data_IF_972792387928
#
_entry.id   IF_972792387928
#
_cell.length_a   1.000
_cell.length_b   1.000
_cell.length_c   1.000
_cell.angle_alpha   90.00
_cell.angle_beta   90.00
_cell.angle_gamma   90.00
#
_symmetry.space_group_name_H-M   'P 1'
#
loop_
_entity.id
_entity.type
_entity.pdbx_description
1 polymer ?
#
# COMPACT_ATOMS: atom_id res chain seq x y z
N UNK A 1 -22.70 21.88 -3.07
CA UNK A 1 -21.89 21.05 -2.44
C UNK A 1 -23.87 20.50 -1.62
N UNK A 2 -24.52 19.30 -1.67
CA UNK A 2 -25.32 19.06 -1.25
C UNK A 2 -25.66 19.53 0.65
N UNK A 3 -26.89 19.91 1.30
CA UNK A 3 -27.02 20.25 2.33
C UNK A 3 -25.98 18.45 3.35
N UNK A 4 -26.46 17.47 2.88
CA UNK A 4 -26.26 16.18 3.52
C UNK A 4 -25.05 16.44 3.85
N UNK A 5 -23.83 16.83 2.43
CA UNK A 5 -22.52 16.91 2.38
C UNK A 5 -22.08 17.73 3.43
N UNK A 6 -22.56 18.51 3.43
CA UNK A 6 -21.88 20.36 4.74
C UNK A 6 -22.20 19.45 6.14
N UNK A 7 -23.53 18.87 6.32
CA UNK A 7 -23.47 18.04 7.74
C UNK A 7 -22.45 17.47 7.66
N UNK A 8 -22.35 16.37 7.17
CA UNK A 8 -20.89 14.80 7.22
C UNK A 8 -19.80 15.57 7.46
N UNK A 9 -19.19 16.80 6.72
CA UNK A 9 -18.32 17.74 7.16
C UNK A 9 -18.18 18.61 8.54
N UNK A 10 -18.60 19.11 8.37
CA UNK A 10 -19.14 19.65 10.38
C UNK A 10 -18.83 18.52 11.01
N UNK A 11 -20.16 17.27 11.02
CA UNK A 11 -19.67 16.66 12.15
C UNK A 11 -17.98 15.95 11.86
N UNK A 12 -17.60 15.42 11.37
CA UNK A 12 -16.19 15.52 11.07
C UNK A 12 -14.62 16.25 11.71
N UNK A 13 -15.19 17.64 11.46
CA UNK A 13 -14.24 18.73 11.46
C UNK A 13 -14.63 18.79 13.55
N UNK A 14 -15.88 18.64 13.66
CA UNK A 14 -16.07 18.75 15.21
C UNK A 14 -15.42 17.56 16.12
N UNK A 15 -15.82 16.15 15.52
CA UNK A 15 -15.26 14.90 15.92
C UNK A 15 -13.46 15.72 15.88
N UNK A 16 -12.66 15.76 14.82
CA UNK A 16 -11.85 15.86 15.25
C UNK A 16 -10.69 16.99 15.98
N UNK A 17 -11.52 17.84 16.36
CA UNK A 17 -11.52 19.03 17.10
C UNK A 17 -11.53 18.89 18.75
N UNK A 18 -13.04 18.00 19.27
CA UNK A 18 -13.21 17.45 20.04
C UNK A 18 -11.86 16.68 20.39
N UNK A 19 -11.45 15.64 20.15
CA UNK A 19 -10.52 14.55 20.18
C UNK A 19 -9.27 14.96 20.24
N UNK A 20 -8.94 16.25 19.45
CA UNK A 20 -7.23 16.78 19.79
C UNK A 20 -6.00 16.38 19.15
N UNK A 21 -5.07 16.67 19.27
CA UNK A 21 -4.03 15.83 18.82
C UNK A 21 -3.55 14.62 19.46
N UNK A 22 -4.04 14.69 20.89
CA UNK A 22 -3.83 13.41 21.74
C UNK A 22 -4.38 12.17 21.28
N UNK A 23 -5.52 12.63 21.64
CA UNK A 23 -6.90 11.91 21.03
C UNK A 23 -6.66 10.83 19.53
N UNK A 24 -6.21 11.95 18.34
CA UNK A 24 -5.69 11.09 17.27
C UNK A 24 -4.59 10.62 17.10
N UNK A 25 -3.57 11.03 17.82
CA UNK A 25 -2.43 9.93 17.78
C UNK A 25 -2.28 8.46 18.57
N UNK A 26 -3.29 8.52 19.87
CA UNK A 26 -3.84 7.07 20.23
C UNK A 26 -4.87 6.49 19.16
N UNK A 27 -5.55 7.54 18.19
CA UNK A 27 -6.16 6.40 17.41
C UNK A 27 -5.30 5.93 16.48
N UNK A 28 -4.39 6.82 16.04
CA UNK A 28 -3.28 6.13 15.29
C UNK A 28 -2.51 5.14 15.19
N UNK A 29 -2.24 4.98 16.56
CA UNK A 29 -1.63 4.00 17.79
C UNK A 29 -2.39 3.04 17.27
N UNK A 30 -3.10 2.25 17.88
CA UNK A 30 -3.80 1.24 17.46
C UNK A 30 -4.42 0.97 16.54
N UNK A 31 -4.53 1.81 15.11
CA UNK A 31 -4.78 1.35 13.77
C UNK A 31 -3.71 1.06 12.98
N UNK A 32 -2.16 1.30 13.56
CA UNK A 32 -1.13 1.26 12.94
C UNK A 32 -0.53 0.03 12.39
N UNK A 33 -0.82 -0.87 13.10
CA UNK A 33 -0.75 -2.59 13.45
C UNK A 33 -1.81 -3.33 12.56
N UNK A 34 -2.69 -2.38 12.42
CA UNK A 34 -4.28 -3.09 11.18
C UNK A 34 -3.52 -3.77 10.44
N UNK A 35 -3.94 -5.31 10.62
CA UNK A 35 -3.77 -6.39 9.52
C UNK A 35 -4.95 -6.57 8.78
N UNK A 36 -5.58 -6.83 7.53
CA UNK A 36 -6.85 -7.29 6.99
C UNK A 36 -7.06 -8.72 7.42
N UNK A 37 -7.92 -9.44 7.69
CA UNK A 37 -8.44 -10.43 7.76
C UNK A 37 -7.66 -11.33 6.73
N UNK A 38 -7.12 -12.23 6.93
CA UNK A 38 -6.57 -13.01 5.64
C UNK A 38 -5.75 -12.57 4.71
N UNK A 39 -4.84 -11.32 5.54
CA UNK A 39 -3.65 -10.96 4.58
C UNK A 39 -2.76 -11.46 4.21
N UNK A 40 -2.34 -12.18 3.33
CA UNK A 40 -0.94 -12.46 2.88
C UNK A 40 0.11 -12.04 2.00
N UNK A 41 1.53 -12.19 2.03
CA UNK A 41 2.40 -11.79 1.74
C UNK A 41 3.51 -12.45 0.79
N UNK A 42 3.28 -14.11 0.20
CA UNK A 42 4.11 -14.79 -0.16
C UNK A 42 4.72 -14.01 -1.39
N UNK A 43 4.17 -13.53 -2.25
CA UNK A 43 5.08 -13.46 -3.45
C UNK A 43 6.42 -12.36 -2.70
N UNK A 44 5.91 -11.45 -1.85
CA UNK A 44 6.82 -10.43 -1.42
C UNK A 44 8.06 -11.06 -0.68
N UNK A 45 7.50 -12.07 0.47
CA UNK A 45 8.36 -13.13 1.12
C UNK A 45 9.51 -13.83 0.20
N UNK A 46 8.60 -14.24 -1.19
CA UNK A 46 9.57 -15.40 -2.19
C UNK A 46 10.35 -14.35 -2.58
N UNK A 47 10.06 -13.34 -2.94
CA UNK A 47 11.12 -12.54 -4.03
C UNK A 47 12.16 -11.82 -3.42
N UNK A 48 12.04 -11.32 -1.84
CA UNK A 48 12.88 -10.81 -1.04
C UNK A 48 14.26 -10.85 -1.96
N UNK A 49 15.32 -12.21 -1.23
CA UNK A 49 16.07 -12.29 -1.65
C UNK A 49 16.69 -11.98 -3.09
N UNK A 50 15.75 -11.88 -4.09
CA UNK A 50 16.02 -11.74 -5.47
C UNK A 50 16.04 -10.42 -5.77
N UNK A 51 16.03 -9.54 -4.48
CA UNK A 51 16.21 -7.97 -4.38
C UNK A 51 14.70 -7.12 -5.39
N UNK A 52 13.66 -7.65 -5.34
CA UNK A 52 12.71 -7.15 -6.06
C UNK A 52 11.74 -6.29 -5.22
N UNK A 53 12.69 -5.92 -3.91
CA UNK A 53 11.54 -5.10 -2.25
C UNK A 53 13.03 -4.38 -2.06
N UNK A 54 12.66 -2.98 -1.70
CA UNK A 54 13.47 -2.13 -1.06
C UNK A 54 13.72 -2.66 0.21
N UNK A 55 12.72 -2.80 1.08
CA UNK A 55 12.26 -2.94 2.83
C UNK A 55 11.85 -3.68 3.02
N UNK A 56 12.36 -4.54 3.56
CA UNK A 56 11.71 -5.52 4.23
C UNK A 56 10.55 -5.19 5.30
N UNK A 57 10.16 -4.20 5.90
CA UNK A 57 9.46 -3.83 6.85
C UNK A 57 8.10 -3.24 6.05
N UNK A 58 8.42 -3.09 4.69
CA UNK A 58 7.28 -2.62 4.06
C UNK A 58 6.82 -3.74 2.88
N UNK A 59 5.79 -4.50 3.51
CA UNK A 59 4.80 -5.77 2.63
C UNK A 59 4.12 -5.57 1.82
N UNK A 60 4.32 -6.34 0.55
CA UNK A 60 3.06 -5.97 -0.49
C UNK A 60 2.33 -7.09 -0.48
N UNK A 61 0.99 -7.07 -0.33
CA UNK A 61 -0.17 -7.98 -0.01
C UNK A 61 -0.21 -8.55 -1.57
N UNK A 62 -0.62 -9.84 -1.77
CA UNK A 62 -1.01 -10.78 -2.54
C UNK A 62 -2.14 -10.35 -3.14
N UNK A 63 -3.42 -10.04 -1.92
CA UNK A 63 -4.60 -9.64 -2.82
C UNK A 63 -5.01 -8.65 -3.51
N UNK A 64 -4.15 -7.50 -3.42
CA UNK A 64 -3.92 -6.71 -4.00
C UNK A 64 -2.82 -6.29 -4.78
N UNK A 65 -1.81 -7.25 -4.91
CA UNK A 65 -0.58 -6.87 -5.62
C UNK A 65 -0.84 -7.06 -7.39
N UNK A 66 -0.34 -5.98 -8.14
CA UNK A 66 0.29 -6.01 -9.13
C UNK A 66 0.50 -6.86 -10.15
N UNK A 67 -0.10 -7.94 -10.84
CA UNK A 67 0.41 -9.05 -11.08
C UNK A 67 1.23 -8.59 -12.49
N UNK A 68 2.39 -8.54 -13.13
CA UNK A 68 2.87 -8.12 -14.47
C UNK A 68 2.64 -9.50 -15.40
N UNK A 69 2.38 -9.32 -16.36
CA UNK A 69 1.81 -10.12 -17.24
C UNK A 69 2.98 -9.45 -18.88
N UNK A 70 4.00 -9.78 -18.88
CA UNK A 70 4.77 -9.98 -20.33
C UNK A 70 4.83 -10.78 -21.15
N UNK A 71 4.83 -10.80 -22.10
CA UNK A 71 5.80 -11.95 -23.25
C UNK A 71 7.04 -11.96 -23.16
N UNK A 72 7.10 -13.55 -22.60
CA UNK A 72 8.87 -13.99 -22.48
C UNK A 72 9.10 -14.25 -21.39
N UNK A 73 8.47 -13.32 -20.18
CA UNK A 73 8.86 -13.23 -18.78
C UNK A 73 8.49 -13.95 -17.70
N UNK A 74 9.39 -14.94 -17.39
CA UNK A 74 7.71 -15.58 -16.30
C UNK A 74 7.96 -14.72 -14.93
N UNK A 75 8.51 -13.87 -14.54
CA UNK A 75 8.50 -13.00 -13.35
C UNK A 75 7.05 -12.39 -13.25
N UNK A 76 6.33 -13.03 -12.51
CA UNK A 76 5.07 -11.67 -12.36
C UNK A 76 5.08 -10.62 -11.28
N UNK A 77 5.43 -10.48 -10.41
CA UNK A 77 6.12 -9.78 -9.29
C UNK A 77 6.75 -8.20 -9.47
N UNK A 78 5.56 -7.18 -8.93
CA UNK A 78 6.71 -6.24 -8.55
C UNK A 78 6.00 -5.70 -7.43
N UNK A 79 7.04 -4.89 -6.58
CA UNK A 79 6.41 -4.55 -5.37
C UNK A 79 5.50 -3.26 -5.78
N UNK A 80 4.15 -3.58 -5.87
CA UNK A 80 2.94 -2.44 -6.19
C UNK A 80 1.88 -2.77 -5.80
N UNK A 81 0.43 -2.41 -5.31
CA UNK A 81 -0.13 -2.89 -4.95
C UNK A 81 -1.41 -1.36 -5.59
N UNK A 82 -2.86 -2.23 -6.13
CA UNK A 82 -3.65 -1.68 -6.03
C UNK A 82 -4.13 -1.18 -4.62
N UNK A 83 -4.46 0.37 -5.05
CA UNK A 83 -5.73 0.91 -3.54
C UNK A 83 -6.67 1.48 -4.22
N UNK A 84 -7.64 1.01 -3.62
CA UNK A 84 -9.34 0.93 -3.73
C UNK A 84 -9.25 2.37 -3.20
N UNK A 85 -10.29 3.32 -3.88
CA UNK A 85 -11.18 4.47 -3.61
C UNK A 85 -13.19 3.45 -3.27
N UNK A 86 -13.87 4.44 -2.57
CA UNK A 86 -15.16 4.35 -2.34
C UNK A 86 -15.41 3.86 -3.44
N UNK A 87 -15.68 4.35 -4.74
CA UNK A 87 -16.23 4.40 -6.17
C UNK A 87 -14.92 3.53 -7.02
N UNK A 88 -13.90 3.02 -6.45
CA UNK A 88 -13.61 1.85 -7.98
C UNK A 88 -12.22 1.45 -7.04
N UNK A 89 -12.12 0.47 -7.39
CA UNK A 89 -11.48 -0.83 -5.88
C UNK A 89 -9.86 -0.59 -6.57
N UNK A 90 -9.46 -0.33 -7.82
CA UNK A 90 -8.08 -0.37 -8.45
C UNK A 90 -7.72 1.20 -9.21
N UNK A 91 -8.29 2.00 -8.52
CA UNK A 91 -7.98 3.08 -8.80
C UNK A 91 -6.42 3.64 -8.70
N UNK A 92 -5.84 3.37 -7.77
CA UNK A 92 -4.20 4.00 -7.88
C UNK A 92 -3.36 2.66 -7.83
N UNK A 93 -2.07 2.89 -8.23
CA UNK A 93 -1.18 1.48 -7.92
C UNK A 93 -0.13 2.66 -6.87
N UNK A 94 0.05 1.86 -5.71
CA UNK A 94 0.72 2.47 -4.85
C UNK A 94 2.35 1.70 -4.97
N UNK A 95 3.38 1.71 -5.25
CA UNK A 95 4.89 1.38 -5.40
C UNK A 95 5.59 1.90 -4.82
N UNK A 96 6.60 1.05 -4.41
CA UNK A 96 7.89 1.98 -4.32
C UNK A 96 8.99 2.43 -5.34
N UNK A 97 9.52 3.20 -4.97
CA UNK A 97 10.60 4.10 -6.11
C UNK A 97 11.35 2.85 -6.23
N UNK A 98 11.21 3.16 -8.08
CA UNK A 98 12.28 2.22 -8.80
C UNK A 98 13.89 2.55 -8.80
N UNK A 99 14.32 1.57 -7.62
CA UNK A 99 15.84 1.49 -8.04
C UNK A 99 16.02 1.23 -9.58
N UNK A 100 16.91 2.17 -9.82
CA UNK A 100 18.21 1.69 -10.99
C UNK A 100 18.91 0.68 -10.22
N UNK A 101 18.58 -0.38 -10.65
CA UNK A 101 19.54 -1.67 -9.76
C UNK A 101 20.68 -1.35 -10.83
N UNK A 102 21.69 -1.08 -10.50
CA UNK A 102 23.42 -0.95 -11.06
C UNK A 102 23.45 -2.64 -11.66
N UNK A 103 23.22 -2.99 -12.40
CA UNK A 103 23.63 -4.30 -12.80
C UNK A 103 24.97 -4.59 -12.84
N UNK A 104 25.42 -4.91 -12.08
CA UNK A 104 27.23 -4.91 -11.92
C UNK A 104 27.02 -6.09 -13.46
N UNK A 105 28.03 -5.60 -14.47
CA UNK A 105 28.46 -5.73 -15.39
C UNK A 105 29.61 -6.69 -14.94
N UNK A 106 29.38 -7.58 -14.98
CA UNK A 106 30.41 -9.21 -14.82
C UNK A 106 30.72 -9.36 -15.80
N UNK A 107 31.56 -8.80 -16.37
CA UNK A 107 32.62 -8.93 -17.25
C UNK A 107 33.35 -9.82 -16.96
N UNK A 108 34.18 -10.53 -16.94
CA UNK A 108 35.25 -11.98 -16.77
C UNK A 108 35.16 -13.06 -17.22
#
# INVERSE_FOLDING_TARGET
MSNRTILQVEKWVRRALDKGVTGLREEFLSLKRYVPEGMTTNAFQGTFEAGKSRYKDVPCQDKYRVVLKWPGVAEDYIHANYVATPINEKRFICTQVAAFIHQQTSTS
#
